data_IF_792232862350
#
_entry.id   IF_792232862350
#
_cell.length_a   1.000
_cell.length_b   1.000
_cell.length_c   1.000
_cell.angle_alpha   90.00
_cell.angle_beta   90.00
_cell.angle_gamma   90.00
#
_symmetry.space_group_name_H-M   'P 1'
#
loop_
_entity.id
_entity.type
_entity.pdbx_description
1 polymer ?
#
# COMPACT_ATOMS: atom_id res chain seq x y z
N UNK A 1 -9.78 31.34 1.82
CA UNK A 1 -8.67 31.05 0.89
C UNK A 1 -8.75 29.76 0.38
N UNK A 2 -9.32 28.89 -0.52
CA UNK A 2 -9.51 27.89 -0.93
C UNK A 2 -7.77 26.80 -0.38
N UNK A 3 -7.74 26.38 0.52
CA UNK A 3 -6.24 25.78 1.16
C UNK A 3 -5.32 25.03 -0.35
N UNK A 4 -4.00 25.67 -0.24
CA UNK A 4 -3.18 25.04 -1.60
C UNK A 4 -2.94 23.21 -0.99
N UNK A 5 -3.62 23.04 -2.29
CA UNK A 5 -3.26 21.78 -2.33
C UNK A 5 -1.49 21.04 -1.86
N UNK A 6 -1.63 20.46 -0.94
CA UNK A 6 -0.09 19.28 -0.63
C UNK A 6 -0.19 18.23 -1.29
N UNK A 7 0.66 17.91 -1.90
CA UNK A 7 0.97 16.29 -2.39
C UNK A 7 1.25 15.54 -1.45
N UNK A 8 0.61 14.86 -1.51
CA UNK A 8 0.57 13.11 -0.60
C UNK A 8 1.77 12.67 -1.15
N UNK A 9 2.90 11.90 0.08
CA UNK A 9 3.73 11.18 -0.45
C UNK A 9 3.59 9.74 0.24
N UNK A 10 2.67 8.83 -0.15
CA UNK A 10 2.90 7.10 0.66
C UNK A 10 3.94 6.81 0.99
N UNK A 11 4.78 6.71 -0.18
CA UNK A 11 6.26 6.45 -0.08
C UNK A 11 7.49 7.10 1.35
N UNK A 12 6.39 8.19 1.61
CA UNK A 12 7.27 8.53 3.41
C UNK A 12 6.87 7.84 3.94
N UNK A 13 5.88 7.46 4.17
CA UNK A 13 4.92 7.18 5.46
C UNK A 13 5.60 5.90 6.18
N UNK A 14 5.82 6.00 7.58
CA UNK A 14 6.91 4.42 7.94
C UNK A 14 5.72 2.86 7.53
N UNK A 15 4.30 3.14 7.73
CA UNK A 15 4.02 1.73 7.26
C UNK A 15 4.26 1.25 6.06
N UNK A 16 4.16 2.38 4.94
CA UNK A 16 4.61 2.06 3.37
C UNK A 16 6.03 1.48 3.40
N UNK A 17 6.89 2.25 4.26
CA UNK A 17 8.87 1.66 4.24
C UNK A 17 8.91 0.47 4.74
N UNK A 18 8.29 -0.06 5.61
CA UNK A 18 8.25 -1.27 6.08
C UNK A 18 8.03 -2.61 5.33
N UNK A 19 6.34 -2.00 4.95
CA UNK A 19 6.03 -3.05 4.03
C UNK A 19 6.75 -3.06 2.75
N UNK A 20 7.08 -1.94 2.12
CA UNK A 20 7.66 -1.99 0.87
C UNK A 20 9.18 -2.42 0.84
N UNK A 21 10.16 -2.77 2.32
CA UNK A 21 11.05 -2.69 2.40
C UNK A 21 11.35 -4.42 2.58
N UNK A 22 9.82 -4.91 3.68
CA UNK A 22 10.20 -6.22 4.77
C UNK A 22 9.10 -7.06 4.37
N UNK A 23 8.06 -6.78 3.25
CA UNK A 23 7.34 -7.57 3.39
C UNK A 23 7.72 -8.89 2.45
N UNK A 24 8.74 -8.69 1.83
CA UNK A 24 8.69 -10.29 0.83
C UNK A 24 9.46 -10.70 1.33
N UNK A 25 10.51 -10.82 2.25
CA UNK A 25 11.20 -11.37 3.05
C UNK A 25 10.42 -11.65 4.36
N UNK A 26 9.11 -11.39 4.70
CA UNK A 26 8.45 -11.61 5.65
C UNK A 26 7.73 -12.83 5.33
N UNK A 27 7.32 -12.58 4.00
CA UNK A 27 6.43 -13.85 3.10
C UNK A 27 6.82 -15.18 3.12
N UNK A 28 8.56 -14.72 2.88
CA UNK A 28 9.28 -16.07 2.69
C UNK A 28 10.04 -17.00 4.01
N UNK A 29 10.13 -16.02 5.20
CA UNK A 29 9.81 -16.57 6.35
C UNK A 29 9.13 -16.67 7.20
N UNK A 30 7.52 -16.82 6.63
CA UNK A 30 6.18 -17.11 7.55
C UNK A 30 6.80 -18.47 8.26
N UNK A 31 6.15 -18.89 7.03
CA UNK A 31 5.93 -20.60 7.44
C UNK A 31 6.76 -21.32 8.73
N UNK A 32 8.47 -21.06 7.85
CA UNK A 32 9.41 -21.75 9.32
C UNK A 32 9.17 -21.09 10.46
N UNK A 33 8.92 -19.18 10.57
CA UNK A 33 9.06 -18.55 11.81
C UNK A 33 7.70 -18.74 12.87
N UNK A 34 6.81 -18.28 11.77
CA UNK A 34 5.45 -17.70 12.42
C UNK A 34 4.37 -18.82 12.67
N UNK A 35 4.21 -19.25 11.35
CA UNK A 35 3.13 -20.27 11.01
C UNK A 35 3.04 -21.30 12.61
N UNK A 36 3.83 -21.80 13.37
CA UNK A 36 3.64 -22.98 14.49
C UNK A 36 2.82 -21.94 15.15
N UNK A 37 3.17 -20.77 15.63
CA UNK A 37 2.33 -19.59 16.94
C UNK A 37 1.26 -19.06 16.29
N UNK A 38 1.78 -18.12 15.06
CA UNK A 38 -0.12 -17.66 14.80
C UNK A 38 -0.79 -18.42 13.55
N UNK A 39 -0.34 -19.53 13.07
CA UNK A 39 -1.20 -20.07 12.25
C UNK A 39 -1.18 -19.97 10.54
N UNK A 40 -1.63 -20.72 9.78
CA UNK A 40 -1.33 -19.90 8.26
C UNK A 40 -1.52 -18.85 8.12
N UNK A 41 -1.07 -18.15 7.18
CA UNK A 41 -0.56 -17.09 6.34
C UNK A 41 -1.95 -16.68 5.50
N UNK A 42 -2.76 -16.26 5.55
CA UNK A 42 -4.26 -15.87 5.04
C UNK A 42 -3.41 -15.11 3.45
N UNK A 43 -3.56 -16.09 2.02
CA UNK A 43 -3.48 -14.93 0.93
C UNK A 43 -3.77 -13.82 1.16
N UNK A 44 -5.23 -13.10 1.36
CA UNK A 44 -5.61 -11.82 1.10
C UNK A 44 -4.88 -11.17 1.81
N UNK A 45 -3.65 -11.31 2.65
CA UNK A 45 -3.09 -10.43 3.67
C UNK A 45 -1.76 -9.56 2.36
N UNK A 46 -1.36 -10.69 1.61
CA UNK A 46 -0.17 -10.46 0.26
C UNK A 46 -1.16 -9.58 -0.50
N UNK A 47 -2.33 -9.56 -0.93
CA UNK A 47 -3.04 -9.16 -2.18
C UNK A 47 -3.66 -7.66 -1.32
N UNK A 48 -3.95 -7.34 -0.24
CA UNK A 48 -4.57 -6.16 0.50
C UNK A 48 -2.96 -5.30 0.67
N UNK A 49 -1.61 -5.83 1.44
CA UNK A 49 -0.88 -5.05 0.95
C UNK A 49 0.30 -4.43 -0.34
N UNK A 50 -0.24 -5.48 -1.26
CA UNK A 50 0.05 -5.02 -2.68
C UNK A 50 -0.56 -3.98 -3.31
N UNK A 51 -1.71 -4.23 -2.95
CA UNK A 51 -2.95 -3.16 -2.71
C UNK A 51 -2.71 -1.30 -2.63
N UNK A 52 -2.28 -1.59 -1.14
CA UNK A 52 -1.96 -0.86 -0.44
C UNK A 52 -0.56 0.22 -0.90
N UNK A 53 0.74 -0.80 -1.41
CA UNK A 53 1.30 0.28 -2.18
C UNK A 53 1.63 0.26 -3.16
N UNK A 54 0.67 0.22 -3.96
CA UNK A 54 0.21 1.14 -5.20
C UNK A 54 -1.00 1.79 -5.27
N UNK A 55 -1.32 2.21 -4.08
CA UNK A 55 -2.98 2.98 -3.49
C UNK A 55 -2.13 4.63 -3.51
N UNK A 56 -2.54 5.21 -4.34
CA UNK A 56 -1.91 6.92 -3.97
C UNK A 56 -0.73 6.92 -4.75
N UNK A 57 0.08 6.15 -4.68
CA UNK A 57 0.78 6.58 -6.06
C UNK A 57 0.98 6.94 -7.47
N UNK A 58 0.94 8.11 -7.79
CA UNK A 58 0.54 8.68 -9.31
C UNK A 58 1.60 7.78 -10.48
N UNK A 59 2.45 7.15 -10.11
CA UNK A 59 3.56 6.46 -11.12
C UNK A 59 2.96 5.10 -11.08
N UNK A 60 2.07 4.58 -10.30
CA UNK A 60 0.91 3.35 -10.79
C UNK A 60 0.17 3.90 -11.25
N UNK A 61 -0.33 5.07 -11.75
CA UNK A 61 -1.64 5.27 -12.60
C UNK A 61 -2.38 6.11 -11.92
N UNK A 62 -3.41 7.12 -12.28
CA UNK A 62 -4.39 7.48 -11.79
C UNK A 62 -5.78 8.08 -12.39
N UNK A 63 -6.70 7.90 -12.50
CA UNK A 63 -8.00 8.25 -13.08
C UNK A 63 -8.12 9.67 -12.47
N UNK A 64 -8.53 10.20 -13.89
CA UNK A 64 -8.83 12.02 -14.11
C UNK A 64 -10.87 12.08 -14.41
N UNK A 65 -11.40 11.98 -13.11
CA UNK A 65 -12.34 12.47 -13.31
C UNK A 65 -13.10 13.99 -13.60
N UNK A 66 -13.50 14.46 -14.85
CA UNK A 66 -13.97 15.32 -15.05
C UNK A 66 -15.63 15.53 -14.39
N UNK A 67 -16.49 16.09 -13.53
CA UNK A 67 -17.70 16.78 -13.90
C UNK A 67 -18.10 17.71 -14.84
N UNK A 68 -19.12 16.92 -16.11
CA UNK A 68 -19.06 17.83 -17.13
C UNK A 68 -20.19 19.01 -16.74
N UNK A 69 -20.84 18.97 -15.84
CA UNK A 69 -21.65 20.36 -15.54
C UNK A 69 -20.59 21.59 -14.53
N UNK A 70 -19.26 21.27 -13.66
CA UNK A 70 -18.96 22.33 -13.06
C UNK A 70 -17.88 22.37 -14.24
N UNK A 71 -16.91 23.79 -13.91
CA UNK A 71 -16.21 24.65 -14.69
C UNK A 71 -15.23 25.03 -13.78
#
# INVERSE_FOLDING_TARGET
MAGVYRPRHPERTVLYRVLFHYFDRFLAEYEGRFEKEYGFLRPIIKEVVERYLDCGNPRCGFARIRCPDCH
#
